data_IF_578127480702
#
_entry.id   IF_578127480702
#
_cell.length_a   1.000
_cell.length_b   1.000
_cell.length_c   1.000
_cell.angle_alpha   90.00
_cell.angle_beta   90.00
_cell.angle_gamma   90.00
#
_symmetry.space_group_name_H-M   'P 1'
#
loop_
_entity.id
_entity.type
_entity.pdbx_description
1 polymer ?
#
# COMPACT_ATOMS: atom_id res chain seq x y z
N UNK A 1 62.11 55.29 0.16
CA UNK A 1 61.74 53.72 1.15
C UNK A 1 60.16 53.53 0.94
N UNK A 2 60.02 51.89 0.76
CA UNK A 2 59.31 51.47 0.66
C UNK A 2 57.45 51.61 0.57
N UNK A 3 56.72 50.68 -0.31
CA UNK A 3 56.60 49.19 -0.68
C UNK A 3 55.59 48.97 -1.59
N UNK A 4 55.95 48.09 -2.63
CA UNK A 4 54.62 47.12 -3.39
C UNK A 4 53.63 46.94 -1.96
N UNK A 5 52.42 46.38 -2.71
CA UNK A 5 51.34 45.58 -1.87
C UNK A 5 50.51 44.93 -2.78
N UNK A 6 50.59 43.60 -2.73
CA UNK A 6 50.02 42.54 -3.71
C UNK A 6 48.72 42.39 -2.72
N UNK A 7 47.96 41.36 -3.37
CA UNK A 7 46.02 41.85 -2.89
C UNK A 7 46.10 40.75 -1.69
N UNK A 8 44.99 41.68 -0.88
CA UNK A 8 44.36 41.11 0.13
C UNK A 8 43.47 39.84 -0.46
N UNK A 9 43.96 38.66 -0.36
CA UNK A 9 43.02 37.28 -0.13
C UNK A 9 41.92 37.67 0.53
N UNK A 10 40.95 37.90 0.76
CA UNK A 10 39.97 37.43 1.35
C UNK A 10 39.02 35.88 1.25
N UNK A 11 39.83 34.55 1.89
CA UNK A 11 39.93 33.92 2.50
C UNK A 11 38.32 33.75 3.13
N UNK A 12 37.23 33.84 2.29
CA UNK A 12 35.84 33.12 2.90
C UNK A 12 35.48 31.98 3.41
N UNK A 13 36.23 31.29 4.37
CA UNK A 13 36.07 29.79 4.77
C UNK A 13 34.51 30.00 5.06
N UNK A 14 33.51 29.29 4.65
CA UNK A 14 32.07 28.68 5.26
C UNK A 14 32.22 27.31 5.03
N UNK A 15 33.29 26.93 5.86
CA UNK A 15 33.41 25.65 6.26
C UNK A 15 32.33 25.46 7.57
N UNK A 16 30.99 25.20 7.58
CA UNK A 16 29.90 25.00 8.60
C UNK A 16 28.62 25.28 8.38
N UNK A 17 28.22 23.97 7.81
CA UNK A 17 26.54 22.94 8.11
C UNK A 17 26.36 23.02 6.99
N UNK A 18 26.87 22.06 5.94
CA UNK A 18 26.54 21.32 5.18
C UNK A 18 25.79 20.30 5.88
N UNK A 19 25.05 20.57 6.78
CA UNK A 19 23.82 18.96 7.13
C UNK A 19 23.52 18.52 5.93
N UNK A 20 23.93 17.45 5.67
CA UNK A 20 23.36 16.58 4.44
C UNK A 20 22.13 16.55 4.79
N UNK A 21 20.51 17.45 4.82
CA UNK A 21 19.85 17.30 4.79
C UNK A 21 19.25 15.78 4.07
N UNK A 22 18.67 14.83 4.42
CA UNK A 22 18.08 13.59 3.93
C UNK A 22 16.92 13.54 3.53
N UNK A 23 16.87 14.73 2.62
CA UNK A 23 15.83 15.60 2.12
C UNK A 23 15.10 14.56 0.49
N UNK A 24 13.98 14.06 0.48
CA UNK A 24 12.96 13.55 -0.31
C UNK A 24 11.69 14.03 -0.02
N UNK A 25 11.21 14.17 -1.51
CA UNK A 25 9.55 13.94 -1.93
C UNK A 25 9.80 12.88 -3.03
N UNK A 26 8.31 12.34 -2.82
CA UNK A 26 7.86 11.69 -4.19
C UNK A 26 6.03 11.78 -3.91
N UNK A 27 5.39 11.99 -5.28
CA UNK A 27 4.43 12.30 -5.31
C UNK A 27 3.85 11.23 -6.21
N UNK A 28 3.04 10.14 -6.09
CA UNK A 28 2.31 9.34 -6.86
C UNK A 28 0.96 9.78 -6.58
N UNK A 29 0.46 9.16 -7.90
CA UNK A 29 -1.05 8.71 -8.08
C UNK A 29 -1.40 7.69 -8.25
N UNK A 30 -2.81 7.07 -7.80
CA UNK A 30 -3.24 5.86 -7.34
C UNK A 30 -4.87 5.89 -8.16
N UNK A 31 -4.94 4.70 -8.76
CA UNK A 31 -6.26 4.58 -9.39
C UNK A 31 -6.26 3.08 -8.76
N UNK A 32 -7.66 2.64 -8.36
CA UNK A 32 -7.98 1.49 -7.80
C UNK A 32 -9.40 1.39 -8.64
N UNK A 33 -9.81 0.17 -8.86
CA UNK A 33 -10.49 -0.35 -9.72
C UNK A 33 -11.63 -1.08 -9.49
N UNK A 34 -11.26 -1.42 -8.02
CA UNK A 34 -11.98 -2.29 -7.41
C UNK A 34 -11.71 -3.73 -7.12
N UNK A 35 -12.78 -4.38 -6.33
CA UNK A 35 -13.28 -5.60 -6.38
C UNK A 35 -14.35 -6.37 -7.21
N UNK A 36 -14.41 -6.78 -8.47
CA UNK A 36 -15.39 -6.47 -9.22
C UNK A 36 -15.92 -5.58 -9.40
N UNK A 37 -15.05 -4.12 -9.62
CA UNK A 37 -15.68 -3.32 -9.71
C UNK A 37 -16.95 -2.09 -8.35
N UNK A 38 -16.27 -2.99 -7.52
CA UNK A 38 -16.51 -2.42 -6.51
C UNK A 38 -15.47 -1.66 -5.61
N UNK A 39 -15.83 -0.65 -5.00
CA UNK A 39 -14.63 -0.01 -3.81
C UNK A 39 -13.78 0.89 -4.63
N UNK A 40 -14.06 1.30 -6.08
CA UNK A 40 -13.17 1.89 -6.75
C UNK A 40 -12.91 3.27 -6.69
N UNK A 41 -11.70 3.93 -6.22
CA UNK A 41 -11.19 4.90 -6.42
C UNK A 41 -9.89 5.60 -6.68
N UNK A 42 -9.75 6.89 -6.74
CA UNK A 42 -8.26 7.63 -7.40
C UNK A 42 -8.01 8.11 -6.16
N UNK A 43 -6.51 8.34 -6.04
CA UNK A 43 -6.40 9.59 -5.16
C UNK A 43 -4.45 9.70 -5.63
N UNK A 44 -4.10 10.55 -4.93
CA UNK A 44 -2.73 11.43 -4.69
C UNK A 44 -1.95 11.14 -3.48
N UNK A 45 -0.63 11.03 -3.21
CA UNK A 45 -0.20 10.74 -2.49
C UNK A 45 1.25 11.36 -2.29
N UNK A 46 1.17 12.37 -1.58
CA UNK A 46 2.55 13.07 -1.52
C UNK A 46 3.27 12.43 -0.20
N UNK A 47 4.56 11.59 -0.40
CA UNK A 47 5.26 11.40 0.94
C UNK A 47 6.68 12.18 0.89
N UNK A 48 7.04 12.95 1.71
CA UNK A 48 8.06 13.47 2.64
C UNK A 48 8.87 12.90 3.60
N UNK A 49 10.33 12.48 3.13
CA UNK A 49 11.09 11.73 4.19
C UNK A 49 12.18 12.49 3.96
N UNK A 50 12.65 12.51 5.76
CA UNK A 50 14.08 13.01 6.53
C UNK A 50 14.63 12.40 7.35
N UNK A 51 15.45 11.40 7.18
CA UNK A 51 15.74 10.61 8.32
C UNK A 51 14.81 9.75 9.05
N UNK A 52 14.81 10.24 10.08
CA UNK A 52 13.64 9.25 11.14
C UNK A 52 12.30 9.83 10.93
N UNK A 53 12.03 10.87 10.44
CA UNK A 53 10.87 11.73 10.04
C UNK A 53 9.57 11.66 8.52
N UNK A 54 8.77 10.85 8.70
CA UNK A 54 8.01 11.06 7.49
C UNK A 54 6.35 11.56 7.68
N UNK A 55 6.22 12.71 6.68
CA UNK A 55 5.09 12.81 6.59
C UNK A 55 4.57 12.89 5.14
N UNK A 56 3.47 11.99 4.96
CA UNK A 56 2.44 11.69 4.04
C UNK A 56 1.09 12.13 4.14
N UNK A 57 0.95 13.11 2.66
CA UNK A 57 -0.50 13.33 2.61
C UNK A 57 -1.08 12.46 1.30
N UNK A 58 -2.71 12.18 1.63
CA UNK A 58 -3.35 11.29 1.12
C UNK A 58 -4.30 11.87 0.52
N UNK A 59 -4.81 12.21 -0.50
CA UNK A 59 -6.06 12.90 -1.12
C UNK A 59 -6.83 11.98 -1.74
N UNK A 60 -7.93 10.86 -1.50
CA UNK A 60 -8.83 9.85 -2.03
C UNK A 60 -10.54 10.47 -2.25
N UNK A 61 -10.60 10.16 -3.48
CA UNK A 61 -11.89 10.51 -4.05
C UNK A 61 -12.37 9.05 -4.41
N UNK A 62 -13.98 8.56 -3.85
CA UNK A 62 -14.36 7.06 -4.66
C UNK A 62 -15.01 7.78 -5.41
N UNK A 63 -14.78 6.75 -6.48
CA UNK A 63 -15.24 6.79 -8.26
C UNK A 63 -17.10 6.42 -8.12
N UNK A 64 -17.44 5.29 -7.08
CA UNK A 64 -19.20 4.95 -7.19
C UNK A 64 -19.54 6.55 -6.73
N UNK A 65 -20.73 6.34 -6.98
CA UNK A 65 -21.50 7.80 -6.79
C UNK A 65 -22.32 7.43 -5.12
N UNK A 66 -22.48 6.14 -4.80
CA UNK A 66 -23.25 6.46 -3.31
C UNK A 66 -21.92 6.77 -2.55
N UNK A 67 -20.41 6.29 -2.56
CA UNK A 67 -19.69 6.26 -1.62
C UNK A 67 -18.70 7.65 -1.98
N UNK A 68 -18.96 8.52 -3.16
CA UNK A 68 -18.48 9.55 -3.14
C UNK A 68 -19.35 11.02 -2.80
N UNK A 69 -20.68 10.37 -2.37
CA UNK A 69 -21.78 11.63 -1.61
C UNK A 69 -21.37 11.53 0.05
N UNK A 70 -21.10 10.09 0.14
CA UNK A 70 -20.91 10.06 1.70
C UNK A 70 -19.51 10.22 2.21
N UNK A 71 -18.51 9.71 1.54
CA UNK A 71 -17.13 9.85 1.81
C UNK A 71 -16.79 11.51 1.88
N UNK A 72 -17.35 11.99 0.86
CA UNK A 72 -16.83 13.16 0.26
C UNK A 72 -15.57 13.50 -0.40
N UNK A 73 -14.06 14.58 -0.29
CA UNK A 73 -12.92 14.07 -0.45
C UNK A 73 -12.17 14.24 0.89
N UNK A 74 -11.70 13.50 1.20
CA UNK A 74 -10.97 13.06 2.51
C UNK A 74 -9.47 13.24 1.82
N UNK A 75 -8.68 14.50 2.83
CA UNK A 75 -7.39 14.27 2.90
C UNK A 75 -6.93 14.10 4.25
N UNK A 76 -6.19 13.16 4.28
CA UNK A 76 -5.54 12.90 5.58
C UNK A 76 -4.08 12.81 5.39
N UNK A 77 -3.49 13.50 6.32
CA UNK A 77 -2.16 13.50 6.95
C UNK A 77 -1.39 12.71 7.80
N UNK A 78 -0.35 11.65 7.40
CA UNK A 78 0.06 11.09 8.68
C UNK A 78 1.31 11.34 8.99
N UNK A 79 1.86 11.83 10.20
CA UNK A 79 3.38 12.09 10.61
C UNK A 79 3.63 11.39 11.24
N UNK A 80 5.02 10.91 11.13
CA UNK A 80 5.53 9.70 11.51
C UNK A 80 7.09 10.37 11.87
N UNK A 81 7.00 10.31 13.42
CA UNK A 81 7.93 11.04 14.37
C UNK A 81 9.16 9.69 15.19
N UNK A 82 9.65 9.15 14.20
CA UNK A 82 10.46 7.86 15.15
C UNK A 82 11.33 8.17 15.96
N UNK A 83 12.20 9.52 16.09
CA UNK A 83 12.69 10.34 17.01
C UNK A 83 12.18 10.45 18.64
N UNK A 84 10.95 10.93 17.85
CA UNK A 84 9.47 11.15 19.27
C UNK A 84 8.74 10.25 19.44
N UNK A 85 9.03 9.15 18.74
CA UNK A 85 8.08 7.70 19.24
C UNK A 85 6.87 7.88 18.86
N UNK A 86 6.32 8.58 17.84
CA UNK A 86 4.77 9.36 17.68
C UNK A 86 4.35 9.01 15.90
N UNK A 87 3.29 8.36 16.31
CA UNK A 87 2.29 8.85 14.64
C UNK A 87 1.36 9.80 14.88
N UNK A 88 1.16 10.85 14.03
CA UNK A 88 0.02 11.79 14.26
C UNK A 88 -0.72 11.58 12.74
N UNK A 89 -1.96 11.43 12.86
CA UNK A 89 -3.19 10.86 11.97
C UNK A 89 -4.30 12.19 11.79
N UNK A 90 -3.91 13.37 10.83
CA UNK A 90 -4.31 14.29 10.86
C UNK A 90 -5.20 14.33 10.05
N UNK A 91 -7.06 14.79 10.06
CA UNK A 91 -8.07 15.09 9.52
C UNK A 91 -7.99 16.64 9.18
N UNK A 92 -7.36 16.78 7.89
CA UNK A 92 -7.13 18.43 7.32
C UNK A 92 -8.43 19.12 6.88
N UNK A 93 -9.53 18.43 7.24
CA UNK A 93 -11.04 18.59 6.84
C UNK A 93 -11.52 19.35 7.92
N UNK A 94 -11.21 17.99 9.39
CA UNK A 94 -11.89 18.75 10.28
C UNK A 94 -10.88 19.55 11.23
N UNK A 95 -9.57 19.73 10.81
CA UNK A 95 -9.15 20.42 11.78
C UNK A 95 -8.65 19.26 12.96
N UNK A 96 -8.33 18.30 13.18
CA UNK A 96 -8.14 17.44 14.26
C UNK A 96 -7.18 16.24 13.95
N UNK A 97 -6.20 15.74 15.13
CA UNK A 97 -5.39 14.93 15.01
C UNK A 97 -5.71 13.63 16.07
N UNK A 98 -5.26 12.77 15.62
CA UNK A 98 -5.03 11.62 16.73
C UNK A 98 -3.28 10.93 16.96
N UNK A 99 -2.97 11.00 18.02
CA UNK A 99 -1.83 10.84 18.69
C UNK A 99 -1.70 9.23 18.84
N UNK A 100 -1.05 7.91 18.31
CA UNK A 100 -0.69 6.89 18.74
C UNK A 100 0.66 6.81 18.82
N UNK A 101 1.26 6.24 20.02
CA UNK A 101 2.57 5.88 20.56
C UNK A 101 3.32 4.96 19.48
N UNK A 102 4.49 5.03 19.21
CA UNK A 102 5.11 3.58 18.76
C UNK A 102 5.66 3.27 19.33
N UNK A 103 4.68 2.14 19.75
CA UNK A 103 5.63 1.14 20.91
C UNK A 103 6.35 -0.38 20.16
N UNK A 104 7.02 -0.42 20.67
CA UNK A 104 7.55 -1.09 21.02
C UNK A 104 6.95 -2.52 21.34
N UNK A 105 6.30 -3.37 19.96
CA UNK A 105 5.19 -4.63 20.22
C UNK A 105 6.42 -6.24 20.25
N UNK A 106 7.55 -5.33 20.90
CA UNK A 106 8.83 -6.45 20.75
C UNK A 106 8.34 -7.87 20.44
N UNK A 107 8.99 -8.90 19.48
CA UNK A 107 8.23 -10.11 19.21
C UNK A 107 8.58 -11.17 20.38
N UNK A 108 9.68 -10.90 21.36
CA UNK A 108 9.64 -11.02 22.65
C UNK A 108 8.93 -10.72 23.41
N UNK A 109 7.63 -10.29 23.53
CA UNK A 109 6.48 -9.97 24.47
C UNK A 109 5.55 -11.05 23.89
N UNK A 110 5.73 -11.73 22.91
CA UNK A 110 5.23 -13.22 22.46
C UNK A 110 5.90 -14.61 23.26
N UNK A 111 6.78 -14.11 24.04
CA UNK A 111 7.71 -15.07 25.01
C UNK A 111 7.03 -15.21 26.27
N UNK A 112 6.44 -14.09 26.56
CA UNK A 112 5.28 -14.20 27.76
C UNK A 112 4.00 -14.88 28.23
N UNK A 113 3.96 -16.53 27.76
CA UNK A 113 3.54 -17.27 28.78
C UNK A 113 1.96 -17.48 28.56
N UNK A 114 0.87 -16.63 28.00
CA UNK A 114 -0.18 -17.21 27.36
C UNK A 114 -0.32 -17.63 25.58
N UNK A 115 -0.44 -18.98 26.19
CA UNK A 115 -0.41 -20.13 24.66
C UNK A 115 -0.39 -19.39 23.31
N UNK A 116 0.40 -18.96 22.66
CA UNK A 116 0.92 -19.16 21.49
C UNK A 116 2.11 -20.42 21.38
N UNK A 117 1.71 -21.43 21.98
CA UNK A 117 1.74 -22.91 21.84
C UNK A 117 1.11 -23.60 20.65
N UNK A 118 1.90 -23.76 19.26
CA UNK A 118 1.40 -24.30 18.24
C UNK A 118 1.35 -25.69 18.82
N UNK A 119 0.17 -25.67 19.64
CA UNK A 119 0.03 -26.98 20.34
C UNK A 119 -1.55 -26.55 20.69
N UNK A 120 -2.62 -25.66 20.04
CA UNK A 120 -3.89 -26.07 20.42
C UNK A 120 -4.03 -27.11 19.05
N UNK A 121 -4.69 -28.03 19.13
CA UNK A 121 -5.33 -29.12 18.47
C UNK A 121 -5.21 -28.29 16.88
N UNK A 122 -4.79 -28.01 16.12
CA UNK A 122 -4.96 -27.68 14.79
C UNK A 122 -6.41 -28.94 14.32
N UNK A 123 -7.07 -28.14 13.92
CA UNK A 123 -8.56 -28.52 14.36
C UNK A 123 -8.50 -29.66 12.92
N UNK A 124 -9.14 -30.71 12.53
CA UNK A 124 -8.84 -31.65 11.13
C UNK A 124 -9.23 -30.97 9.92
N UNK A 125 -9.98 -29.74 10.12
CA UNK A 125 -10.55 -28.89 9.43
C UNK A 125 -9.20 -27.56 9.14
N UNK A 126 -8.13 -27.41 9.41
CA UNK A 126 -7.19 -26.53 8.80
C UNK A 126 -5.95 -27.00 7.80
N UNK A 127 -6.17 -28.05 7.75
CA UNK A 127 -5.43 -28.99 6.58
C UNK A 127 -5.67 -27.79 5.44
N UNK A 128 -4.73 -27.42 4.37
CA UNK A 128 -4.69 -26.99 3.13
C UNK A 128 -6.14 -27.35 2.80
N UNK A 129 -7.05 -26.49 2.19
CA UNK A 129 -8.09 -26.90 1.29
C UNK A 129 -7.79 -27.20 -0.08
N UNK A 130 -6.77 -26.48 -0.13
CA UNK A 130 -6.48 -26.22 -1.58
C UNK A 130 -4.77 -26.27 -2.10
N UNK A 131 -4.52 -27.10 -3.22
CA UNK A 131 -3.34 -27.06 -3.43
C UNK A 131 -3.11 -26.10 -4.84
N UNK A 132 -1.94 -25.59 -4.49
CA UNK A 132 -1.43 -25.27 -6.27
C UNK A 132 -0.89 -26.48 -7.12
N UNK A 133 -1.48 -26.09 -8.42
CA UNK A 133 -1.27 -27.66 -9.37
C UNK A 133 -0.07 -26.97 -10.20
N UNK A 134 -0.66 -25.69 -10.58
CA UNK A 134 0.43 -24.96 -11.41
C UNK A 134 0.71 -23.51 -11.26
N UNK A 135 2.21 -23.54 -11.37
CA UNK A 135 2.74 -21.67 -10.75
C UNK A 135 3.44 -21.61 -12.19
N UNK A 136 3.35 -20.24 -12.79
CA UNK A 136 3.97 -19.59 -13.85
C UNK A 136 3.99 -18.12 -14.10
N UNK A 137 5.31 -17.68 -13.34
CA UNK A 137 5.78 -16.85 -13.81
C UNK A 137 7.10 -15.83 -14.90
N UNK A 138 6.39 -15.24 -15.39
CA UNK A 138 7.12 -14.87 -16.87
C UNK A 138 7.08 -13.72 -16.98
N UNK A 139 8.60 -12.33 -16.96
CA UNK A 139 9.09 -11.42 -17.20
C UNK A 139 9.35 -10.82 -18.49
N UNK A 140 8.41 -10.77 -19.37
CA UNK A 140 8.76 -10.10 -20.85
C UNK A 140 9.40 -8.49 -20.90
N UNK A 141 10.56 -8.12 -21.63
CA UNK A 141 10.92 -6.68 -21.97
C UNK A 141 9.95 -6.68 -23.54
N UNK A 142 9.13 -5.30 -23.63
CA UNK A 142 8.49 -5.49 -24.54
C UNK A 142 8.74 -4.43 -25.96
N UNK A 143 9.92 -3.99 -25.37
CA UNK A 143 10.59 -2.77 -26.10
C UNK A 143 10.12 -1.50 -26.09
N UNK A 144 8.64 -1.40 -25.85
CA UNK A 144 7.99 -0.09 -25.70
C UNK A 144 8.80 1.13 -24.93
N UNK A 145 8.33 1.95 -25.73
CA UNK A 145 9.41 3.44 -25.05
C UNK A 145 8.07 4.39 -24.55
N UNK A 146 7.80 5.26 -23.06
CA UNK A 146 7.29 6.12 -23.29
C UNK A 146 7.52 7.17 -22.23
N UNK A 147 7.44 8.67 -22.77
CA UNK A 147 7.78 9.34 -21.39
C UNK A 147 6.10 9.81 -20.87
N UNK A 148 6.72 9.27 -18.88
CA UNK A 148 6.09 8.93 -17.87
C UNK A 148 6.14 10.38 -17.28
N UNK A 149 5.13 11.34 -16.96
CA UNK A 149 5.59 12.74 -16.19
C UNK A 149 7.23 13.25 -16.40
N UNK A 150 7.66 13.24 -17.57
CA UNK A 150 9.20 13.40 -17.62
C UNK A 150 10.07 12.64 -17.78
N UNK A 151 9.63 11.23 -17.10
CA UNK A 151 10.74 10.52 -17.38
C UNK A 151 10.55 9.39 -18.24
N UNK A 152 11.89 9.20 -18.62
CA UNK A 152 12.11 8.16 -19.87
C UNK A 152 11.91 6.65 -19.69
N UNK A 153 10.86 6.21 -19.93
CA UNK A 153 10.49 4.65 -19.21
C UNK A 153 10.38 3.96 -20.51
N UNK A 154 10.51 2.79 -20.51
CA UNK A 154 10.56 0.99 -21.40
C UNK A 154 9.56 0.31 -20.09
N UNK A 155 8.88 -0.62 -21.10
CA UNK A 155 7.89 -1.00 -20.73
C UNK A 155 8.50 -2.78 -20.84
N UNK A 156 8.18 -3.37 -19.42
CA UNK A 156 7.93 -4.63 -19.22
C UNK A 156 6.74 -5.38 -19.15
N UNK A 157 6.38 -6.39 -19.36
CA UNK A 157 5.13 -7.08 -18.88
C UNK A 157 5.12 -8.52 -18.13
N UNK A 158 4.79 -8.34 -17.16
CA UNK A 158 4.94 -9.72 -16.00
C UNK A 158 3.70 -10.22 -16.30
N UNK A 159 3.92 -11.75 -15.94
CA UNK A 159 2.49 -12.52 -16.08
C UNK A 159 2.72 -13.49 -14.97
N UNK A 160 1.55 -13.39 -14.09
CA UNK A 160 1.68 -14.43 -12.85
C UNK A 160 0.28 -15.92 -13.41
N UNK A 161 0.88 -16.69 -14.08
CA UNK A 161 -0.62 -18.06 -13.84
C UNK A 161 -0.10 -18.24 -12.60
N UNK A 162 -1.82 -19.06 -11.41
CA UNK A 162 -1.82 -19.99 -10.54
C UNK A 162 -2.98 -20.65 -10.67
N UNK A 163 -2.74 -21.86 -11.13
CA UNK A 163 -3.93 -23.29 -11.11
C UNK A 163 -4.59 -23.59 -9.86
N UNK A 164 -4.72 -23.67 -9.01
CA UNK A 164 -5.27 -24.13 -7.53
C UNK A 164 -6.23 -25.59 -7.71
N UNK A 165 -6.41 -26.38 -7.36
CA UNK A 165 -7.24 -27.65 -7.08
C UNK A 165 -7.82 -27.81 -5.68
N UNK A 166 -8.71 -27.65 -5.57
CA UNK A 166 -9.83 -27.95 -3.95
C UNK A 166 -9.40 -29.04 -4.05
N UNK A 167 -8.92 -29.66 -2.88
CA UNK A 167 -8.81 -31.23 -2.43
C UNK A 167 -9.60 -31.88 -2.59
N UNK A 168 -10.88 -31.61 -2.05
CA UNK A 168 -12.27 -32.20 -1.68
C UNK A 168 -13.40 -32.25 -2.90
N UNK A 169 -13.73 -30.84 -3.86
CA UNK A 169 -14.46 -31.04 -4.43
C UNK A 169 -13.96 -30.82 -5.85
N UNK A 170 -12.14 -31.20 -5.91
CA UNK A 170 -11.87 -31.55 -7.23
C UNK A 170 -11.59 -30.19 -8.24
N UNK A 171 -12.66 -29.03 -7.80
CA UNK A 171 -12.78 -28.06 -8.56
C UNK A 171 -11.47 -27.07 -8.88
N UNK A 172 -11.21 -26.69 -10.71
CA UNK A 172 -10.19 -26.19 -10.74
C UNK A 172 -10.81 -24.68 -10.92
N UNK A 173 -9.36 -24.00 -10.49
CA UNK A 173 -9.59 -22.16 -10.47
C UNK A 173 -7.84 -21.21 -10.98
N UNK A 174 -8.13 -21.10 -12.44
CA UNK A 174 -7.62 -20.53 -12.67
C UNK A 174 -7.18 -18.86 -12.32
N UNK A 175 -6.00 -18.31 -11.51
CA UNK A 175 -5.56 -17.03 -11.75
C UNK A 175 -4.89 -16.29 -12.46
N UNK A 176 -4.77 -15.33 -13.02
CA UNK A 176 -4.11 -15.09 -14.00
C UNK A 176 -3.42 -13.31 -13.17
N UNK A 177 -2.42 -12.98 -12.99
CA UNK A 177 -1.77 -11.60 -12.61
C UNK A 177 -0.95 -11.28 -13.85
N UNK A 178 -1.59 -10.05 -14.47
CA UNK A 178 -1.19 -9.37 -15.57
C UNK A 178 0.09 -8.08 -14.82
N UNK A 179 0.67 -7.59 -14.97
CA UNK A 179 1.33 -6.55 -14.44
C UNK A 179 2.26 -5.84 -16.09
N UNK A 180 1.58 -4.56 -16.26
CA UNK A 180 2.10 -3.60 -17.01
C UNK A 180 3.04 -2.63 -16.06
N UNK A 181 4.55 -2.75 -16.27
CA UNK A 181 5.73 -1.80 -15.69
C UNK A 181 6.36 -1.39 -16.72
N UNK A 182 6.05 0.20 -16.12
CA UNK A 182 6.98 1.16 -16.91
C UNK A 182 8.37 1.49 -15.76
N UNK A 183 9.14 1.39 -16.49
CA UNK A 183 10.38 1.24 -15.67
C UNK A 183 11.38 2.73 -16.16
N UNK A 184 12.28 3.73 -15.61
CA UNK A 184 12.95 4.63 -16.01
C UNK A 184 14.68 4.48 -15.15
N UNK A 185 15.45 4.68 -15.92
CA UNK A 185 16.91 4.44 -15.55
C UNK A 185 17.30 5.17 -13.43
N UNK A 186 17.84 4.64 -13.40
CA UNK A 186 18.15 5.15 -11.61
C UNK A 186 19.05 6.22 -12.34
N UNK A 187 18.58 7.33 -11.65
CA UNK A 187 19.23 8.95 -11.42
C UNK A 187 19.03 8.91 -9.78
N UNK A 188 20.21 9.80 -9.97
CA UNK A 188 21.03 10.27 -8.32
C UNK A 188 19.34 10.94 -7.31
N UNK A 189 18.55 11.56 -8.20
CA UNK A 189 17.60 11.41 -7.32
C UNK A 189 16.41 10.29 -6.81
N UNK A 190 16.32 9.66 -7.47
CA UNK A 190 15.70 8.40 -7.36
C UNK A 190 16.68 7.58 -6.19
N UNK A 191 17.86 7.45 -6.24
CA UNK A 191 18.92 6.39 -5.59
C UNK A 191 18.59 7.40 -4.17
N UNK A 192 18.82 8.62 -4.29
CA UNK A 192 18.65 9.41 -2.91
C UNK A 192 17.47 9.36 -2.30
N UNK A 193 15.75 9.11 -2.66
CA UNK A 193 14.90 8.53 -2.36
C UNK A 193 14.60 7.36 -1.86
N UNK A 194 15.11 6.06 -2.60
CA UNK A 194 15.40 4.79 -2.21
C UNK A 194 16.11 4.20 -1.02
N UNK A 195 17.32 5.56 -0.82
CA UNK A 195 18.26 5.63 0.18
C UNK A 195 17.39 5.65 1.40
N UNK A 196 16.62 6.97 1.57
CA UNK A 196 15.54 7.76 2.59
C UNK A 196 14.68 6.80 3.23
N UNK A 197 14.47 6.40 2.24
CA UNK A 197 12.89 4.97 2.03
C UNK A 197 13.41 3.92 2.92
N UNK A 198 14.64 3.28 2.77
CA UNK A 198 15.43 2.41 3.54
C UNK A 198 16.04 2.80 4.63
N UNK A 199 16.75 3.48 4.95
CA UNK A 199 17.17 4.13 5.84
C UNK A 199 15.57 4.60 7.07
N UNK A 200 14.58 5.05 6.63
CA UNK A 200 13.33 5.64 7.69
C UNK A 200 12.58 3.87 7.54
N UNK A 201 12.48 3.13 7.06
CA UNK A 201 11.60 1.91 6.45
C UNK A 201 12.86 0.99 7.57
N UNK A 202 14.15 1.17 7.81
CA UNK A 202 14.80 0.22 8.87
C UNK A 202 14.95 0.60 10.65
N UNK A 203 14.78 2.61 10.38
CA UNK A 203 14.82 2.66 11.65
C UNK A 203 13.21 2.37 12.29
N UNK A 204 12.48 2.55 11.41
CA UNK A 204 11.17 2.37 11.77
C UNK A 204 10.57 1.05 12.78
N UNK A 205 11.24 -0.13 11.44
CA UNK A 205 11.21 -1.44 12.03
C UNK A 205 11.95 -1.70 13.52
N UNK A 206 13.17 -1.21 13.29
CA UNK A 206 13.68 -1.13 14.35
C UNK A 206 13.01 -0.29 15.61
N UNK A 207 12.41 0.40 15.40
CA UNK A 207 11.56 1.21 16.65
C UNK A 207 10.36 0.22 17.09
N UNK A 208 9.95 -0.42 16.34
CA UNK A 208 8.75 -1.51 16.53
C UNK A 208 9.26 -2.98 17.36
N UNK A 209 10.85 -2.95 17.80
CA UNK A 209 11.63 -3.69 17.99
C UNK A 209 11.37 -5.52 17.05
N UNK A 210 10.95 -4.95 15.78
CA UNK A 210 11.15 -5.64 15.08
C UNK A 210 12.38 -5.82 14.01
N UNK A 211 13.29 -6.95 14.70
CA UNK A 211 15.09 -6.57 14.05
C UNK A 211 14.77 -8.20 13.37
N UNK A 212 13.75 -8.16 12.44
CA UNK A 212 13.79 -9.67 11.15
C UNK A 212 14.76 -9.37 10.19
N UNK A 213 16.22 -10.01 10.03
CA UNK A 213 17.08 -9.96 8.93
C UNK A 213 16.47 -10.06 7.86
N UNK A 214 16.74 -9.98 6.61
CA UNK A 214 16.27 -10.17 5.46
C UNK A 214 16.04 -11.90 5.29
N UNK A 215 16.86 -12.49 5.88
CA UNK A 215 16.44 -14.27 5.11
C UNK A 215 15.36 -14.41 6.42
N UNK A 216 15.12 -13.75 7.51
CA UNK A 216 14.36 -14.13 8.58
C UNK A 216 12.79 -13.60 7.35
N UNK A 217 12.35 -12.89 7.29
CA UNK A 217 11.44 -12.04 6.49
C UNK A 217 11.19 -12.94 4.65
N UNK A 218 12.16 -13.47 4.48
CA UNK A 218 12.01 -14.26 3.29
C UNK A 218 11.73 -15.62 4.14
N UNK A 219 12.02 -16.17 4.94
CA UNK A 219 11.59 -17.50 5.51
C UNK A 219 10.12 -17.55 6.02
N UNK A 220 10.02 -16.38 6.51
CA UNK A 220 8.49 -16.03 6.53
C UNK A 220 7.38 -15.81 5.55
N UNK A 221 8.16 -15.34 4.71
CA UNK A 221 7.20 -15.11 3.41
C UNK A 221 6.53 -16.61 2.97
N UNK A 222 7.90 -17.20 2.43
CA UNK A 222 8.03 -18.86 2.34
C UNK A 222 6.96 -19.46 3.35
N UNK A 223 7.00 -19.42 4.44
CA UNK A 223 6.43 -20.23 5.46
C UNK A 223 4.91 -19.73 5.33
N UNK A 224 4.46 -18.84 5.21
CA UNK A 224 3.21 -17.99 5.22
C UNK A 224 2.42 -18.70 3.52
N UNK A 225 3.29 -18.78 2.98
CA UNK A 225 2.70 -19.02 1.05
C UNK A 225 2.63 -20.41 1.04
N UNK A 226 3.57 -21.76 2.45
CA UNK A 226 4.05 -23.09 2.24
C UNK A 226 2.23 -23.39 2.80
N UNK A 227 1.89 -22.66 3.60
CA UNK A 227 0.87 -23.12 4.43
C UNK A 227 -0.55 -22.87 3.75
N UNK A 228 -0.26 -21.50 2.64
CA UNK A 228 -1.78 -21.48 2.24
C UNK A 228 -1.67 -22.28 1.03
N UNK A 229 -0.36 -22.65 0.19
CA UNK A 229 -0.60 -23.55 -0.95
C UNK A 229 -0.48 -25.22 -1.04
N UNK A 230 -0.19 -25.73 -0.01
CA UNK A 230 0.18 -27.03 0.64
C UNK A 230 1.35 -27.15 0.02
N UNK A 231 2.25 -26.24 -0.76
CA UNK A 231 3.24 -26.75 -1.08
C UNK A 231 4.71 -26.78 -0.62
N UNK A 232 5.56 -28.00 -0.86
CA UNK A 232 6.92 -28.56 -0.27
C UNK A 232 7.79 -27.24 0.12
N UNK A 233 8.65 -26.72 0.66
CA UNK A 233 9.77 -25.89 1.04
C UNK A 233 10.51 -26.44 0.07
N UNK A 234 10.98 -27.12 -0.95
CA UNK A 234 11.11 -27.82 -1.73
C UNK A 234 11.10 -27.14 -2.82
N UNK A 235 9.82 -27.09 -3.10
CA UNK A 235 8.87 -26.45 -4.80
C UNK A 235 8.57 -25.14 -4.26
N UNK A 236 8.41 -24.70 -3.15
CA UNK A 236 8.69 -23.01 -3.02
C UNK A 236 10.05 -22.04 -3.64
N UNK A 237 11.06 -22.69 -2.63
CA UNK A 237 11.97 -22.55 -2.91
C UNK A 237 13.02 -22.40 -4.27
N UNK A 238 12.15 -23.17 -5.26
CA UNK A 238 12.45 -23.46 -6.57
C UNK A 238 11.60 -22.48 -7.44
N UNK A 239 10.44 -22.47 -7.12
CA UNK A 239 9.44 -21.33 -7.52
C UNK A 239 10.23 -19.83 -7.19
N UNK A 240 10.52 -19.63 -6.02
CA UNK A 240 11.31 -18.65 -5.66
C UNK A 240 12.52 -18.20 -6.70
N UNK A 241 13.50 -19.15 -6.36
CA UNK A 241 14.30 -18.48 -7.49
C UNK A 241 14.05 -18.25 -8.60
N UNK A 242 13.47 -18.95 -9.38
CA UNK A 242 12.68 -18.99 -10.50
C UNK A 242 12.32 -17.39 -10.50
N UNK A 243 10.65 -17.09 -10.14
CA UNK A 243 10.94 -16.01 -9.68
C UNK A 243 11.87 -14.39 -9.16
N UNK A 244 12.62 -14.78 -8.66
CA UNK A 244 13.66 -14.05 -8.60
C UNK A 244 14.46 -13.86 -10.05
N UNK A 245 15.48 -14.97 -10.49
CA UNK A 245 15.53 -15.28 -11.83
C UNK A 245 15.00 -14.16 -13.09
N UNK A 246 13.32 -14.31 -13.29
CA UNK A 246 12.68 -13.75 -13.96
C UNK A 246 12.80 -12.00 -13.42
N UNK A 247 12.34 -11.33 -12.00
CA UNK A 247 12.55 -10.40 -12.19
C UNK A 247 13.90 -9.34 -11.52
N UNK A 248 15.48 -10.14 -12.20
CA UNK A 248 16.56 -9.76 -12.99
C UNK A 248 16.45 -9.00 -14.37
N UNK A 249 15.03 -9.47 -14.97
CA UNK A 249 15.00 -8.96 -16.23
C UNK A 249 14.71 -8.12 -16.22
N UNK A 250 13.88 -7.16 -15.01
CA UNK A 250 13.46 -5.69 -14.53
C UNK A 250 14.55 -4.96 -14.69
N UNK A 251 14.46 -3.85 -14.94
CA UNK A 251 15.84 -3.10 -15.18
C UNK A 251 15.23 -1.60 -14.31
N UNK A 252 16.13 -1.21 -13.85
CA UNK A 252 15.76 0.76 -13.05
C UNK A 252 14.71 0.95 -12.06
N UNK A 253 14.23 1.86 -12.28
CA UNK A 253 12.89 2.22 -11.12
C UNK A 253 11.54 2.43 -11.65
N UNK A 254 10.57 1.90 -10.91
CA UNK A 254 9.53 1.67 -11.71
C UNK A 254 8.39 3.03 -11.61
N UNK A 255 8.23 3.21 -12.65
CA UNK A 255 7.48 4.91 -12.53
C UNK A 255 5.53 4.64 -12.85
N UNK A 256 5.71 3.52 -13.18
CA UNK A 256 4.22 2.94 -13.46
C UNK A 256 3.98 1.65 -13.42
N UNK A 257 3.17 1.31 -12.89
CA UNK A 257 3.02 -0.19 -12.40
C UNK A 257 1.32 -0.50 -12.32
N UNK A 258 1.09 -0.92 -13.28
CA UNK A 258 -0.75 -1.53 -13.81
C UNK A 258 -0.67 -2.91 -13.38
N UNK A 259 -1.74 -3.22 -12.95
CA UNK A 259 -2.11 -4.68 -12.07
C UNK A 259 -3.61 -5.06 -12.30
N UNK A 260 -3.43 -6.26 -13.51
CA UNK A 260 -4.86 -6.44 -13.56
C UNK A 260 -5.09 -7.87 -12.94
N UNK A 261 -5.90 -8.65 -12.18
CA UNK A 261 -5.91 -9.63 -11.83
C UNK A 261 -7.31 -10.52 -12.56
N UNK A 262 -7.19 -11.80 -13.18
CA UNK A 262 -8.41 -12.14 -13.76
C UNK A 262 -8.53 -13.84 -13.16
N UNK A 263 -9.45 -14.04 -12.27
CA UNK A 263 -10.22 -15.33 -12.36
C UNK A 263 -10.67 -16.44 -13.26
N UNK A 264 -10.67 -17.75 -13.53
CA UNK A 264 -11.29 -18.19 -14.69
C UNK A 264 -11.95 -19.73 -13.90
N UNK A 265 -12.73 -20.18 -14.13
CA UNK A 265 -13.12 -21.39 -13.07
C UNK A 265 -14.58 -21.52 -13.28
N UNK A 266 -15.08 -22.83 -12.75
CA UNK A 266 -16.32 -23.18 -12.75
C UNK A 266 -16.92 -21.96 -11.28
N UNK A 267 -17.53 -21.59 -11.34
CA UNK A 267 -17.96 -20.43 -10.00
C UNK A 267 -19.24 -21.36 -9.21
N UNK A 268 -19.19 -21.72 -8.18
CA UNK A 268 -20.56 -21.61 -7.79
C UNK A 268 -20.82 -19.74 -7.48
N UNK A 269 -22.13 -19.88 -8.04
CA UNK A 269 -22.69 -18.64 -8.34
C UNK A 269 -23.01 -17.99 -6.84
N UNK A 270 -22.32 -16.97 -6.25
CA UNK A 270 -21.95 -16.18 -5.45
C UNK A 270 -23.75 -16.30 -4.53
N UNK A 271 -23.49 -16.77 -3.10
CA UNK A 271 -24.58 -17.16 -2.62
C UNK A 271 -25.45 -15.41 -2.71
N UNK A 272 -27.20 -15.48 -2.97
CA UNK A 272 -27.54 -14.78 -2.47
C UNK A 272 -27.49 -14.17 -1.56
N UNK A 273 -27.41 -13.05 -0.99
CA UNK A 273 -27.82 -12.98 0.48
C UNK A 273 -29.17 -13.43 0.23
N UNK A 274 -29.09 -14.34 1.22
CA UNK A 274 -30.76 -14.88 1.77
C UNK A 274 -31.05 -13.67 2.74
N UNK A 275 -32.52 -13.13 2.03
CA UNK A 275 -33.20 -12.05 3.02
C UNK A 275 -34.05 -12.72 3.90
N UNK A 276 -33.68 -12.48 4.72
CA UNK A 276 -34.12 -12.88 6.51
C UNK A 276 -34.45 -10.84 7.24
N UNK A 277 -35.42 -10.61 7.17
CA UNK A 277 -35.64 -9.56 7.58
C UNK A 277 -35.14 -9.11 9.32
N UNK A 278 -34.04 -8.86 9.15
CA UNK A 278 -33.40 -8.64 10.65
C UNK A 278 -33.11 -6.95 10.39
N UNK A 279 -34.04 -6.32 11.04
CA UNK A 279 -33.71 -5.06 11.30
C UNK A 279 -32.66 -4.48 11.73
N UNK A 280 -31.58 -3.41 11.60
CA UNK A 280 -30.91 -3.26 12.07
C UNK A 280 -31.00 -1.78 13.04
N UNK A 281 -31.42 -2.70 14.33
CA UNK A 281 -31.64 -1.45 15.29
C UNK A 281 -30.41 -0.58 15.90
N UNK A 282 -30.45 0.37 15.72
CA UNK A 282 -29.41 1.25 16.08
C UNK A 282 -29.69 1.88 17.50
N UNK A 283 -28.88 1.86 18.33
CA UNK A 283 -29.06 2.10 19.76
C UNK A 283 -29.45 3.43 19.86
N UNK A 284 -30.74 3.77 19.90
CA UNK A 284 -31.47 5.19 20.02
C UNK A 284 -30.91 5.79 21.55
N UNK A 285 -29.81 6.99 21.13
CA UNK A 285 -29.90 7.97 22.53
C UNK A 285 -31.41 8.98 22.25
N UNK A 286 -31.73 8.59 23.85
CA UNK A 286 -33.02 9.40 24.00
C UNK A 286 -32.54 10.77 23.17
N UNK A 287 -33.23 11.14 22.05
CA UNK A 287 -34.31 12.83 22.08
C UNK A 287 -35.30 12.68 20.73
N UNK A 288 -36.34 12.21 21.00
CA UNK A 288 -37.22 11.93 19.68
C UNK A 288 -37.39 13.40 19.20
N UNK A 289 -37.57 14.22 18.70
CA UNK A 289 -38.70 14.94 17.85
C UNK A 289 -38.47 15.68 16.15
N UNK A 290 -38.63 15.01 15.52
CA UNK A 290 -39.40 15.29 14.11
C UNK A 290 -39.58 14.10 13.55
N UNK A 291 -40.83 13.82 13.28
CA UNK A 291 -41.33 12.27 12.41
C UNK A 291 -41.39 12.87 10.74
N UNK A 292 -41.91 11.94 10.37
CA UNK A 292 -42.80 11.73 8.96
C UNK A 292 -42.41 12.01 7.81
N UNK A 293 -40.78 11.57 7.68
CA UNK A 293 -40.14 11.51 6.10
C UNK A 293 -39.41 10.19 6.11
N UNK A 294 -39.27 9.10 6.92
CA UNK A 294 -38.31 8.24 6.54
C UNK A 294 -39.03 7.08 5.78
N UNK A 295 -40.08 6.84 5.04
CA UNK A 295 -40.62 5.86 4.27
C UNK A 295 -40.42 6.34 2.86
N UNK A 296 -40.07 7.37 2.65
CA UNK A 296 -40.46 7.28 0.91
C UNK A 296 -38.36 7.27 0.53
N UNK A 297 -37.73 7.21 1.15
CA UNK A 297 -36.22 7.61 1.08
C UNK A 297 -35.86 6.25 0.86
N UNK A 298 -36.33 5.50 1.63
CA UNK A 298 -35.93 3.71 1.62
C UNK A 298 -36.72 3.03 0.13
N UNK A 299 -37.44 3.42 -0.03
CA UNK A 299 -38.21 3.20 -1.67
C UNK A 299 -37.49 3.50 -2.79
N UNK A 300 -36.88 4.45 -2.46
CA UNK A 300 -36.17 5.22 -3.98
C UNK A 300 -34.74 4.72 -3.91
N UNK A 301 -34.03 4.46 -3.01
CA UNK A 301 -32.97 3.54 -2.87
C UNK A 301 -32.77 2.46 -3.32
N UNK A 302 -33.47 1.64 -2.87
CA UNK A 302 -34.03 0.10 -3.17
C UNK A 302 -34.08 0.26 -4.47
N UNK A 303 -34.92 0.20 -5.75
CA UNK A 303 -35.19 0.79 -6.44
C UNK A 303 -34.04 0.66 -7.43
N UNK A 304 -33.37 1.65 -7.27
CA UNK A 304 -31.81 2.12 -7.85
C UNK A 304 -30.66 0.89 -7.72
N UNK A 305 -30.83 0.86 -6.93
CA UNK A 305 -30.10 -0.10 -6.92
C UNK A 305 -30.06 -1.79 -7.37
N UNK A 306 -31.13 -2.12 -7.53
CA UNK A 306 -31.40 -3.19 -8.16
C UNK A 306 -30.90 -2.94 -9.65
N UNK A 307 -31.08 -1.87 -10.51
CA UNK A 307 -30.46 -1.79 -11.67
C UNK A 307 -29.20 -1.11 -12.22
N UNK A 308 -28.50 -1.17 -11.17
CA UNK A 308 -27.05 0.03 -11.49
C UNK A 308 -25.68 -0.74 -11.01
N UNK A 309 -25.45 -2.33 -10.69
CA UNK A 309 -24.60 -2.73 -10.11
C UNK A 309 -24.71 -4.45 -10.44
N UNK A 310 -24.82 -4.91 -11.96
CA UNK A 310 -24.13 -5.49 -12.24
C UNK A 310 -22.98 -5.81 -12.99
N UNK A 311 -21.88 -6.66 -12.30
CA UNK A 311 -20.54 -6.15 -12.47
C UNK A 311 -20.31 -6.50 -14.25
N UNK A 312 -19.73 -6.03 -14.92
CA UNK A 312 -19.12 -6.14 -16.39
C UNK A 312 -18.53 -7.75 -16.15
N UNK A 313 -19.66 -8.95 -16.76
CA UNK A 313 -18.66 -10.28 -16.64
C UNK A 313 -17.47 -10.30 -17.35
N UNK A 314 -16.67 -9.50 -17.99
CA UNK A 314 -15.10 -9.17 -18.40
C UNK A 314 -14.57 -8.32 -17.83
N UNK A 315 -14.74 -7.39 -16.26
CA UNK A 315 -13.84 -6.94 -16.03
C UNK A 315 -12.87 -7.93 -15.06
N UNK A 316 -11.68 -7.18 -14.87
CA UNK A 316 -10.65 -8.22 -13.92
C UNK A 316 -11.41 -8.45 -12.51
N UNK A 317 -10.92 -9.28 -11.61
CA UNK A 317 -11.44 -9.41 -10.29
C UNK A 317 -10.71 -8.06 -9.37
N UNK A 318 -9.85 -7.68 -9.96
CA UNK A 318 -8.78 -6.55 -9.42
C UNK A 318 -8.05 -6.00 -10.01
N UNK A 319 -7.90 -4.48 -10.23
CA UNK A 319 -7.28 -3.74 -10.86
C UNK A 319 -6.65 -2.41 -10.26
N UNK A 320 -5.24 -2.31 -10.31
CA UNK A 320 -4.60 -1.09 -9.77
C UNK A 320 -3.81 -0.58 -10.71
N UNK A 321 -3.72 0.60 -10.50
CA UNK A 321 -2.24 1.55 -10.85
C UNK A 321 -1.77 2.02 -10.04
N UNK A 322 -0.43 2.23 -10.13
CA UNK A 322 0.34 3.25 -9.21
C UNK A 322 1.13 4.42 -10.28
N UNK A 323 1.87 5.37 -10.18
CA UNK A 323 2.08 6.10 -11.02
C UNK A 323 2.98 7.43 -10.22
N UNK A 324 4.52 7.60 -10.59
CA UNK A 324 4.94 8.28 -9.52
C UNK A 324 4.79 9.42 -10.63
N UNK A 325 3.97 10.53 -9.91
CA UNK A 325 4.67 11.81 -10.59
C UNK A 325 5.37 12.90 -10.33
N UNK A 326 6.11 13.11 -9.46
CA UNK A 326 7.02 13.81 -9.64
C UNK A 326 8.30 12.86 -8.30
N UNK A 327 9.64 13.11 -8.57
CA UNK A 327 10.64 13.17 -7.66
C UNK A 327 10.99 14.52 -6.95
N UNK A 328 11.59 14.82 -6.15
CA UNK A 328 12.52 16.04 -5.53
C UNK A 328 13.28 15.76 -4.36
N UNK A 329 14.26 16.51 -4.58
CA UNK A 329 15.45 16.22 -3.36
C UNK A 329 15.78 17.34 -2.93
N UNK A 330 14.72 18.51 -2.97
CA UNK A 330 14.95 19.89 -2.39
C UNK A 330 14.96 20.20 -1.06
N UNK A 331 15.19 21.14 -0.23
CA UNK A 331 15.57 20.92 1.12
C UNK A 331 13.78 21.14 1.89
N UNK A 332 13.45 20.42 2.24
CA UNK A 332 12.16 20.55 2.85
C UNK A 332 11.82 21.41 3.68
N UNK A 333 10.57 22.33 4.10
CA UNK A 333 10.24 23.21 4.57
C UNK A 333 10.27 23.04 5.88
N UNK A 334 11.19 24.02 6.60
CA UNK A 334 10.97 24.02 8.46
C UNK A 334 9.39 23.94 8.71
N UNK A 335 8.76 23.18 9.70
CA UNK A 335 7.60 22.40 10.35
C UNK A 335 7.37 21.52 9.18
N UNK A 336 7.77 20.87 8.12
CA UNK A 336 7.09 19.95 7.29
C UNK A 336 6.67 18.53 8.46
N UNK A 337 7.25 18.58 9.49
CA UNK A 337 6.78 16.80 10.25
C UNK A 337 6.75 17.47 11.56
N UNK A 338 6.06 18.56 11.71
CA UNK A 338 5.19 19.05 12.91
C UNK A 338 3.97 19.33 12.85
N UNK A 339 3.26 19.08 14.00
CA UNK A 339 1.84 19.54 14.13
C UNK A 339 1.22 20.75 13.75
N UNK A 340 0.56 21.00 12.65
CA UNK A 340 0.51 22.59 11.75
C UNK A 340 -0.77 23.22 13.23
N UNK A 341 -0.48 24.76 12.96
CA UNK A 341 -1.24 25.35 14.35
C UNK A 341 -2.78 25.17 13.55
N UNK A 342 -3.39 25.39 15.10
CA UNK A 342 -4.87 25.03 15.24
C UNK A 342 -5.38 23.97 15.14
N UNK A 343 -4.36 22.68 14.83
CA UNK A 343 -4.80 21.14 15.18
C UNK A 343 -5.61 20.66 16.56
N UNK A 344 -6.54 20.32 16.57
CA UNK A 344 -7.01 19.85 17.98
C UNK A 344 -6.73 18.33 17.94
N UNK A 345 -6.72 18.14 19.47
CA UNK A 345 -6.58 16.04 19.62
C UNK A 345 -7.59 16.01 19.83
N UNK A 346 -8.25 14.90 19.11
CA UNK A 346 -9.40 13.93 19.11
C UNK A 346 -9.15 13.13 20.78
N UNK A 347 -9.70 13.74 21.48
CA UNK A 347 -10.00 12.74 22.81
C UNK A 347 -10.15 11.42 22.76
#
# INVERSE_FOLDING_TARGET
>A
MKKMIFPSVVLFVLLGFSCAWADATVETFIKFGGFNGSGAYEGTTVTRIQGDKQAETSSIKFLGAVLSWAAGKSETTTITRIDKGVIWTLDTNKKTYVETPLADFGLNDLDDGEDMSAGDEIDEDDKPRVKVTRSEFQVKKTGAKQSINGFACEEYLMTWLVELEDLETKEKTANTMKTSLWTTPETPAIKKLQAEQKAFSQAYMKKLGVNISPEEMQLFGMAAFAMASGASDEELAKEFEKFKKEMTTVKGYPIRTAVDWSMAGDRPAAPQPEEEPGGISFPAGKDDLLGGLGGMVSKAVSKKVSDSTRPDANAPFFSSMTEVKAISIDALPAGTFDLPSGYKRQQ
#
